data_IF_147970110468
#
_entry.id   IF_147970110468
#
_cell.length_a   1.000
_cell.length_b   1.000
_cell.length_c   1.000
_cell.angle_alpha   90.00
_cell.angle_beta   90.00
_cell.angle_gamma   90.00
#
_symmetry.space_group_name_H-M   'P 1'
#
loop_
_entity.id
_entity.type
_entity.pdbx_description
1 polymer ?
#
# COMPACT_ATOMS: atom_id res chain seq x y z
N UNK A 1 10.75 4.09 -12.02
CA UNK A 1 10.83 2.98 -11.00
C UNK A 1 11.60 3.14 -9.90
N UNK A 2 11.48 3.25 -8.54
CA UNK A 2 12.14 2.94 -7.51
C UNK A 2 11.84 2.07 -6.51
N UNK A 3 12.92 2.25 -5.75
CA UNK A 3 13.29 1.22 -4.33
C UNK A 3 13.39 1.96 -3.46
N UNK A 4 13.02 1.45 -2.13
CA UNK A 4 13.41 2.07 -0.56
C UNK A 4 13.37 0.81 0.18
N UNK A 5 14.28 0.90 1.18
CA UNK A 5 14.16 0.18 2.54
C UNK A 5 12.85 0.67 3.39
N UNK A 6 12.43 -0.41 4.19
CA UNK A 6 11.26 0.25 5.56
C UNK A 6 11.46 -0.85 6.57
N UNK A 7 11.02 -0.62 7.77
CA UNK A 7 11.50 -1.23 8.97
C UNK A 7 10.08 -0.78 9.73
N UNK A 8 9.59 -1.22 10.13
CA UNK A 8 8.02 -0.81 10.82
C UNK A 8 7.80 -2.17 11.98
N UNK A 9 7.90 -1.82 13.11
CA UNK A 9 7.41 -2.77 14.60
C UNK A 9 6.28 -2.94 14.64
N UNK A 10 5.72 -3.75 15.88
CA UNK A 10 4.03 -4.12 15.76
C UNK A 10 4.20 -2.96 16.30
N UNK A 11 3.92 -1.76 16.62
CA UNK A 11 3.63 -1.41 17.95
C UNK A 11 3.62 0.23 16.57
N UNK A 12 4.32 0.37 15.53
CA UNK A 12 4.65 1.34 14.57
C UNK A 12 3.68 1.36 13.22
N UNK A 13 3.78 2.39 12.91
CA UNK A 13 2.95 2.52 11.17
C UNK A 13 4.06 3.24 10.57
N UNK A 14 3.66 3.44 8.75
CA UNK A 14 4.46 3.94 8.08
C UNK A 14 3.65 4.83 7.32
N UNK A 15 3.50 5.95 7.46
CA UNK A 15 3.10 6.93 6.20
C UNK A 15 3.67 7.12 4.65
N UNK A 16 3.03 6.84 4.22
CA UNK A 16 3.79 6.94 2.11
C UNK A 16 2.76 7.82 2.13
N UNK A 17 3.13 8.88 1.49
CA UNK A 17 2.46 9.77 0.54
C UNK A 17 3.07 9.87 -1.34
N UNK A 18 2.79 10.06 -2.02
CA UNK A 18 3.86 10.49 -2.95
C UNK A 18 2.66 11.12 -3.96
N UNK A 19 2.59 12.42 -4.93
CA UNK A 19 1.74 12.92 -6.09
C UNK A 19 2.16 12.02 -7.32
N UNK A 20 0.54 11.71 -7.73
CA UNK A 20 0.71 10.71 -8.74
C UNK A 20 0.99 11.32 -9.88
N UNK A 21 1.97 11.16 -10.64
CA UNK A 21 2.30 11.23 -11.94
C UNK A 21 0.96 11.64 -13.13
N UNK A 22 0.93 11.79 -14.57
CA UNK A 22 0.75 11.68 -15.27
C UNK A 22 1.52 10.00 -15.99
N UNK A 23 0.68 8.94 -15.79
CA UNK A 23 0.65 8.17 -16.61
C UNK A 23 0.32 6.95 -16.99
N UNK A 24 0.46 5.71 -17.81
CA UNK A 24 -0.18 4.65 -17.74
C UNK A 24 -0.61 3.78 -17.07
N UNK A 25 0.51 3.53 -16.27
CA UNK A 25 0.43 2.55 -14.96
C UNK A 25 1.27 2.76 -13.96
N UNK A 26 0.95 2.63 -12.56
CA UNK A 26 1.33 3.21 -11.46
C UNK A 26 1.08 1.50 -10.38
N UNK A 27 2.21 1.57 -9.52
CA UNK A 27 1.86 0.92 -8.01
C UNK A 27 3.04 0.83 -7.27
N UNK A 28 2.47 0.42 -6.20
CA UNK A 28 4.00 0.12 -5.03
C UNK A 28 3.58 -1.40 -4.42
N UNK A 29 4.39 -2.02 -4.25
CA UNK A 29 4.42 -3.31 -3.82
C UNK A 29 5.71 -3.46 -2.40
N UNK A 30 5.15 -4.15 -1.06
CA UNK A 30 6.12 -4.79 -0.24
C UNK A 30 6.82 -5.96 -0.68
N UNK A 31 8.07 -5.76 -0.96
CA UNK A 31 9.08 -6.93 -0.92
C UNK A 31 9.82 -7.35 0.37
N UNK A 32 10.19 -8.58 0.83
CA UNK A 32 11.10 -8.98 1.85
C UNK A 32 12.24 -8.59 1.74
N UNK A 33 13.35 -8.93 2.40
CA UNK A 33 14.13 -8.55 2.34
C UNK A 33 15.39 -9.06 1.33
N UNK A 34 15.34 -10.02 0.94
CA UNK A 34 15.22 -10.59 -0.64
C UNK A 34 14.74 -10.05 -2.02
N UNK A 35 14.03 -9.33 -1.88
CA UNK A 35 13.31 -8.23 -3.03
C UNK A 35 12.04 -9.18 -3.25
N UNK A 36 11.61 -10.64 -2.72
CA UNK A 36 10.29 -11.49 -3.00
C UNK A 36 9.07 -10.19 -2.52
N UNK A 37 8.09 -10.22 -3.35
CA UNK A 37 7.21 -10.05 -2.93
C UNK A 37 6.76 -10.89 -1.99
N UNK A 38 6.31 -9.76 -0.97
CA UNK A 38 5.40 -10.51 0.00
C UNK A 38 3.86 -11.15 -0.68
N UNK A 39 2.88 -11.84 0.11
CA UNK A 39 1.65 -12.50 0.10
C UNK A 39 0.65 -11.46 -0.61
N UNK A 40 0.85 -10.96 -1.98
CA UNK A 40 0.05 -9.87 -2.56
C UNK A 40 -1.15 -10.66 -2.78
N UNK A 41 -1.49 -12.43 -2.76
CA UNK A 41 -2.64 -13.20 -3.29
C UNK A 41 -3.80 -13.28 -2.31
N UNK A 42 -3.52 -13.23 -0.77
CA UNK A 42 -4.25 -13.26 0.52
C UNK A 42 -4.12 -11.78 1.20
N UNK A 43 -2.97 -10.97 0.83
CA UNK A 43 -3.05 -10.16 1.69
C UNK A 43 -3.09 -8.72 0.62
N UNK A 44 -3.12 -7.51 1.34
CA UNK A 44 -3.07 -6.07 0.80
C UNK A 44 -1.83 -5.59 0.71
N UNK A 45 -0.75 -6.53 0.04
CA UNK A 45 0.79 -6.02 0.50
C UNK A 45 1.35 -5.19 -1.03
N UNK A 46 -0.04 -4.87 -2.06
CA UNK A 46 0.31 -4.12 -3.02
C UNK A 46 -0.78 -3.40 -3.15
N UNK A 47 -0.51 -2.28 -3.96
CA UNK A 47 -1.50 -1.30 -4.61
C UNK A 47 -1.10 -0.45 -5.79
N UNK A 48 -2.15 -0.61 -6.92
CA UNK A 48 -2.22 -0.15 -8.07
C UNK A 48 -3.05 0.93 -8.12
N UNK A 49 -2.81 1.95 -9.73
CA UNK A 49 -4.07 2.82 -10.03
C UNK A 49 -5.61 2.41 -9.94
N UNK A 50 -5.44 1.22 -9.88
CA UNK A 50 -7.17 0.80 -10.05
C UNK A 50 -7.81 0.01 -8.71
N UNK A 51 -6.48 -0.03 -7.61
CA UNK A 51 -7.06 -0.29 -6.49
C UNK A 51 -6.97 0.93 -5.38
N UNK A 52 -5.79 1.51 -5.61
CA UNK A 52 -5.83 2.47 -4.79
C UNK A 52 -6.94 3.43 -4.90
N UNK A 53 -7.46 3.95 -3.59
CA UNK A 53 -8.10 5.61 -3.44
C UNK A 53 -7.08 6.90 -3.42
N UNK A 54 -7.22 7.71 -4.36
CA UNK A 54 -6.76 9.11 -4.30
C UNK A 54 -7.52 10.06 -4.33
N UNK A 55 -7.09 10.95 -2.97
CA UNK A 55 -7.66 11.81 -2.47
C UNK A 55 -8.13 13.09 -3.81
N UNK A 56 -8.74 13.82 -3.22
CA UNK A 56 -9.16 14.91 -4.45
C UNK A 56 -7.89 16.01 -4.63
N UNK A 57 -6.72 16.04 -3.93
CA UNK A 57 -5.11 16.71 -4.25
C UNK A 57 -4.25 15.56 -5.13
N UNK A 58 -4.80 14.71 -5.38
CA UNK A 58 -4.17 13.94 -7.02
C UNK A 58 -2.46 12.99 -5.59
N UNK A 59 -2.77 13.06 -4.81
CA UNK A 59 -2.07 12.53 -3.42
C UNK A 59 -2.40 10.86 -3.41
N UNK A 60 -1.64 9.92 -3.48
CA UNK A 60 -1.51 8.88 -3.08
C UNK A 60 -1.13 8.86 -1.55
N UNK A 61 -1.86 8.54 -0.75
CA UNK A 61 -1.02 8.27 0.64
C UNK A 61 -1.99 6.95 1.01
N UNK A 62 -0.78 6.51 1.99
CA UNK A 62 -1.03 4.83 2.38
C UNK A 62 -0.33 4.50 3.84
N UNK A 63 -0.82 3.93 4.47
CA UNK A 63 -0.22 3.17 5.54
C UNK A 63 0.38 1.88 5.93
N UNK A 64 1.76 1.78 5.93
CA UNK A 64 2.24 0.31 6.20
C UNK A 64 2.23 0.04 7.27
N UNK A 65 1.85 -1.09 7.80
CA UNK A 65 1.98 -1.48 9.01
C UNK A 65 1.27 -3.42 9.52
N UNK A 66 1.59 -4.05 10.47
CA UNK A 66 0.85 -4.92 10.87
C UNK A 66 -0.67 -5.42 11.18
N UNK A 67 -1.21 -3.98 11.52
CA UNK A 67 -2.69 -3.92 11.78
C UNK A 67 -3.23 -3.57 10.82
N UNK A 68 -4.15 -3.88 10.52
CA UNK A 68 -5.27 -2.94 9.42
C UNK A 68 -5.84 -1.58 10.44
N UNK A 69 -5.41 -0.57 9.71
CA UNK A 69 -5.74 0.43 10.22
C UNK A 69 -7.03 1.14 9.82
N UNK A 70 -8.08 0.02 9.18
CA UNK A 70 -9.13 0.71 8.67
C UNK A 70 -9.12 1.67 7.97
N UNK A 71 -8.43 2.07 7.14
CA UNK A 71 -8.87 2.99 5.68
C UNK A 71 -8.13 2.40 4.22
N UNK A 72 -9.19 2.23 3.32
CA UNK A 72 -8.64 1.66 2.00
C UNK A 72 -6.93 1.71 1.58
N UNK A 73 -6.49 2.30 1.72
CA UNK A 73 -5.02 2.23 1.22
C UNK A 73 -4.11 1.92 2.39
N UNK A 74 -4.29 0.66 2.73
CA UNK A 74 -3.21 -0.35 3.51
C UNK A 74 -2.33 -0.96 3.44
N UNK A 75 -1.23 -1.13 3.59
CA UNK A 75 -0.05 -1.92 2.84
C UNK A 75 0.35 -2.90 4.05
N UNK A 76 0.00 -4.19 3.75
CA UNK A 76 0.22 -5.36 5.21
C UNK A 76 1.33 -5.46 4.61
N UNK A 77 2.38 -5.79 6.01
CA UNK A 77 3.25 -6.63 6.31
C UNK A 77 3.34 -7.57 6.48
N UNK A 78 2.55 -8.68 6.07
CA UNK A 78 2.47 -9.85 6.28
C UNK A 78 2.88 -10.43 7.76
N UNK A 79 3.42 -9.57 8.61
CA UNK A 79 4.29 -10.18 10.22
C UNK A 79 5.94 -10.19 9.38
N UNK A 80 6.40 -9.53 8.44
CA UNK A 80 7.29 -8.72 8.34
C UNK A 80 7.67 -7.70 8.88
N UNK A 81 9.03 -7.49 9.55
CA UNK A 81 9.29 -6.24 10.33
C UNK A 81 9.80 -5.43 9.55
N UNK A 82 10.66 -5.64 8.48
CA UNK A 82 11.57 -5.01 7.29
C UNK A 82 11.60 -5.52 6.02
N UNK A 83 11.88 -4.80 5.17
CA UNK A 83 11.75 -5.32 3.72
C UNK A 83 12.23 -4.31 2.87
N UNK A 84 11.85 -3.89 1.41
CA UNK A 84 11.80 -3.35 0.48
C UNK A 84 10.02 -2.82 0.00
N UNK A 85 10.36 -1.58 -0.60
CA UNK A 85 9.29 -0.96 -1.06
C UNK A 85 9.42 -0.85 -2.29
N UNK A 86 9.00 -1.23 -3.59
CA UNK A 86 9.10 -1.08 -4.83
C UNK A 86 8.02 -0.12 -5.54
N UNK A 87 7.98 0.96 -6.05
CA UNK A 87 7.11 1.50 -6.94
C UNK A 87 7.08 1.72 -8.46
N UNK A 88 6.21 2.01 -9.09
CA UNK A 88 6.36 1.87 -10.61
C UNK A 88 5.95 2.88 -10.92
N UNK A 89 6.36 3.67 -11.94
CA UNK A 89 5.55 4.86 -12.80
C UNK A 89 5.94 4.49 -14.14
N UNK A 90 5.11 4.15 -14.77
CA UNK A 90 5.15 3.35 -16.48
C UNK A 90 4.69 4.13 -17.29
N UNK A 91 5.55 4.74 -18.10
CA UNK A 91 4.89 5.96 -19.08
C UNK A 91 4.34 7.17 -18.35
N UNK A 92 5.27 7.13 -17.15
CA UNK A 92 5.23 8.57 -16.65
C UNK A 92 5.31 10.09 -17.46
N UNK A 93 5.13 10.79 -17.12
CA UNK A 93 5.82 12.38 -17.17
C UNK A 93 6.74 12.67 -16.15
N UNK A 94 6.75 12.40 -15.21
CA UNK A 94 7.47 12.73 -14.10
C UNK A 94 8.08 11.36 -13.17
N UNK A 95 9.06 11.59 -12.18
CA UNK A 95 9.57 10.09 -11.52
C UNK A 95 9.36 10.94 -9.82
N UNK A 96 8.27 11.08 -9.36
CA UNK A 96 8.32 11.39 -7.91
C UNK A 96 8.85 10.78 -7.04
N UNK A 97 9.25 10.71 -5.80
CA UNK A 97 9.66 9.58 -5.07
C UNK A 97 8.78 9.58 -3.60
N UNK A 98 8.18 9.06 -3.14
CA UNK A 98 7.28 9.23 -1.63
C UNK A 98 8.15 9.42 -0.29
N UNK A 99 7.50 10.20 -0.11
CA UNK A 99 8.14 10.52 1.51
C UNK A 99 7.53 9.52 2.13
N UNK A 100 8.07 9.26 3.49
CA UNK A 100 7.45 8.39 4.54
C UNK A 100 7.87 8.73 5.75
N UNK A 101 6.83 8.45 7.09
CA UNK A 101 6.52 8.95 7.80
C UNK A 101 6.85 7.85 8.96
N UNK A 102 7.38 7.65 9.75
CA UNK A 102 7.19 6.53 10.62
C UNK A 102 6.66 6.93 12.20
N UNK A 103 5.83 6.56 12.39
CA UNK A 103 4.60 7.09 13.38
C UNK A 103 4.55 5.55 14.51
N UNK A 104 3.79 6.45 15.74
CA UNK A 104 3.27 5.06 16.90
C UNK A 104 1.61 4.65 15.64
N UNK A 105 1.81 3.02 15.93
CA UNK A 105 0.29 3.01 14.93
C UNK A 105 -0.49 3.60 16.33
N UNK A 106 -0.61 3.68 17.35
CA UNK A 106 -1.57 4.45 17.85
C UNK A 106 -2.32 5.72 17.55
N UNK A 107 -1.35 6.61 17.22
CA UNK A 107 -1.30 7.64 17.25
C UNK A 107 -1.99 8.07 15.93
N UNK A 108 -2.15 7.11 14.45
CA UNK A 108 -2.98 6.91 13.58
C UNK A 108 -4.42 7.50 13.46
N UNK A 109 -5.28 7.83 14.19
CA UNK A 109 -6.74 8.57 14.17
C UNK A 109 -6.07 9.91 14.83
N UNK A 110 -5.30 10.40 15.18
CA UNK A 110 -4.70 11.08 15.45
C UNK A 110 -4.50 12.55 13.69
N UNK A 111 -3.72 11.44 13.32
CA UNK A 111 -2.73 11.53 11.65
C UNK A 111 -3.65 11.79 10.71
N UNK A 112 -4.52 10.93 10.88
CA UNK A 112 -5.28 10.28 9.73
C UNK A 112 -6.54 11.49 9.09
N UNK A 113 -6.91 12.66 8.72
CA UNK A 113 -8.08 13.30 8.43
C UNK A 113 -8.92 12.46 7.57
N UNK A 114 -9.78 13.13 6.74
CA UNK A 114 -10.60 13.52 5.47
C UNK A 114 -10.54 12.69 4.05
N UNK A 115 -8.59 13.04 4.27
CA UNK A 115 -8.21 12.73 2.84
C UNK A 115 -7.89 11.65 2.64
N UNK A 116 -8.32 10.47 4.34
CA UNK A 116 -7.82 8.79 4.12
C UNK A 116 -9.33 8.19 4.31
N UNK A 117 -9.45 7.43 3.15
CA UNK A 117 -10.94 6.98 2.69
C UNK A 117 -10.63 5.48 4.24
N UNK A 118 -12.02 5.58 4.96
CA UNK A 118 -12.14 4.67 5.74
C UNK A 118 -12.79 3.58 5.63
N UNK A 119 -12.72 1.94 5.88
CA UNK A 119 -12.60 0.88 5.43
C UNK A 119 -13.17 0.18 6.91
N UNK A 120 -14.20 -0.35 6.26
CA UNK A 120 -15.08 -1.28 7.55
C UNK A 120 -14.42 -2.87 7.36
N UNK A 121 -13.88 -3.73 8.40
CA UNK A 121 -13.98 -5.39 8.37
C UNK A 121 -14.51 -5.91 7.29
N UNK A 122 -15.64 -5.99 6.98
CA UNK A 122 -16.48 -6.15 6.28
C UNK A 122 -15.92 -5.51 4.65
N UNK A 123 -16.00 -4.89 4.70
CA UNK A 123 -15.24 -3.76 2.86
C UNK A 123 -13.98 -4.76 3.24
N UNK A 124 -13.22 -4.74 4.07
CA UNK A 124 -11.80 -5.45 4.10
C UNK A 124 -11.75 -6.73 3.49
N UNK A 125 -12.78 -7.94 4.45
CA UNK A 125 -12.60 -8.76 3.70
C UNK A 125 -12.85 -9.38 2.29
N UNK A 126 -13.87 -8.35 1.45
CA UNK A 126 -14.04 -8.63 0.50
C UNK A 126 -13.27 -8.00 -0.89
N UNK A 127 -12.61 -6.93 -0.43
CA UNK A 127 -11.31 -6.90 -0.89
C UNK A 127 -10.27 -7.85 -1.22
N UNK A 128 -10.01 -8.53 -0.07
CA UNK A 128 -9.01 -9.29 -0.21
C UNK A 128 -9.89 -11.04 -0.40
N UNK A 129 -11.12 -10.91 -0.73
CA UNK A 129 -11.69 -11.94 -1.84
C UNK A 129 -11.50 -12.00 -2.80
N UNK A 130 -11.86 -10.16 -3.24
CA UNK A 130 -12.16 -10.34 -5.04
C UNK A 130 -10.35 -10.07 -5.52
N UNK A 131 -9.21 -9.78 -4.19
CA UNK A 131 -8.23 -10.10 -4.76
C UNK A 131 -7.72 -11.67 -4.94
N UNK A 132 -7.57 -12.17 -4.21
CA UNK A 132 -8.14 -13.45 -4.35
C UNK A 132 -8.26 -14.58 -5.58
N UNK A 133 -9.57 -14.30 -5.91
CA UNK A 133 -10.34 -14.46 -6.92
C UNK A 133 -9.39 -13.94 -8.11
N UNK A 134 -8.98 -12.58 -8.06
CA UNK A 134 -8.34 -12.31 -9.22
C UNK A 134 -6.84 -12.52 -9.69
N UNK A 135 -6.17 -13.19 -8.15
CA UNK A 135 -5.43 -13.96 -8.57
C UNK A 135 -5.14 -15.32 -9.07
N UNK A 136 -6.28 -16.25 -8.50
CA UNK A 136 -6.43 -17.18 -9.34
C UNK A 136 -7.62 -17.40 -10.43
N UNK A 137 -7.68 -16.47 -11.46
CA UNK A 137 -8.05 -16.38 -12.51
C UNK A 137 -6.95 -16.79 -13.36
N UNK A 138 -5.93 -15.93 -12.85
CA UNK A 138 -4.56 -16.06 -13.85
C UNK A 138 -4.34 -17.54 -14.25
N UNK A 139 -4.77 -18.79 -13.36
CA UNK A 139 -4.45 -19.80 -13.85
C UNK A 139 -5.54 -20.87 -14.04
N UNK A 140 -7.00 -20.41 -14.57
CA UNK A 140 -7.66 -20.87 -15.17
C UNK A 140 -7.72 -20.93 -16.41
N UNK A 141 -6.71 -22.28 -16.88
CA UNK A 141 -6.45 -23.03 -18.31
C UNK A 141 -8.60 -23.29 -18.46
#
# INVERSE_FOLDING_TARGET
>A
YGQTWWQVSEGEALLYEVEVPECVYWGVQLGDVWYQSLDWVNRQSSLNGHQATISADGVFRAVISHRDPGIANWLDTTGATQGCITYRWNQADSNPVPTLELVPFNDLPARLDDRWSPVTPAERSEVLRLRRHGALRRFRR
#
